data_IF_900538945963
#
_entry.id   IF_900538945963
#
_cell.length_a   1.000
_cell.length_b   1.000
_cell.length_c   1.000
_cell.angle_alpha   90.00
_cell.angle_beta   90.00
_cell.angle_gamma   90.00
#
_symmetry.space_group_name_H-M   'P 1'
#
loop_
_entity.id
_entity.type
_entity.pdbx_description
1 polymer ?
#
# COMPACT_ATOMS: atom_id res chain seq x y z
N UNK A 1 22.28 -0.87 12.35
CA UNK A 1 21.80 -0.31 11.17
C UNK A 1 20.06 -0.93 10.80
N UNK A 2 19.28 -0.10 10.81
CA UNK A 2 17.87 -0.74 10.64
C UNK A 2 17.78 -0.91 9.59
N UNK A 3 17.33 -2.25 9.43
CA UNK A 3 17.57 -3.08 8.03
C UNK A 3 16.59 -3.81 7.95
N UNK A 4 15.27 -3.94 8.73
CA UNK A 4 14.02 -4.83 8.47
C UNK A 4 12.63 -3.53 8.39
N UNK A 5 11.51 -3.73 7.45
CA UNK A 5 10.45 -2.97 6.89
C UNK A 5 9.31 -4.29 6.62
N UNK A 6 8.53 -4.30 7.45
CA UNK A 6 6.89 -4.69 7.43
C UNK A 6 6.27 -4.11 6.30
N UNK A 7 5.57 -5.15 5.25
CA UNK A 7 5.10 -4.43 4.58
C UNK A 7 3.34 -4.93 5.22
N UNK A 8 2.53 -4.51 5.25
CA UNK A 8 1.36 -4.35 5.73
C UNK A 8 0.27 -4.85 4.54
N UNK A 9 0.75 -6.06 4.69
CA UNK A 9 -0.55 -6.76 3.40
C UNK A 9 -0.15 -8.29 3.33
N UNK A 10 -1.56 -9.08 3.02
CA UNK A 10 -1.19 -10.38 3.35
C UNK A 10 -2.05 -10.78 1.11
N UNK A 11 -1.85 -9.93 0.77
CA UNK A 11 -1.34 -9.83 -1.00
C UNK A 11 -0.53 -10.04 -1.94
N UNK A 12 -0.02 -11.30 -2.32
CA UNK A 12 1.02 -11.85 -2.69
C UNK A 12 1.64 -10.50 -3.87
N UNK A 13 0.08 -10.20 -4.59
CA UNK A 13 0.88 -9.05 -5.79
C UNK A 13 1.45 -8.17 -5.30
N UNK A 14 0.91 -7.75 -4.42
CA UNK A 14 1.12 -6.30 -3.88
C UNK A 14 2.76 -6.34 -3.27
N UNK A 15 3.26 -7.68 -2.20
CA UNK A 15 4.59 -8.09 -2.02
C UNK A 15 5.17 -8.35 -3.43
N UNK A 16 4.83 -9.09 -4.24
CA UNK A 16 5.84 -9.15 -5.26
C UNK A 16 6.58 -8.14 -5.87
N UNK A 17 5.47 -6.83 -6.40
CA UNK A 17 5.64 -5.47 -7.15
C UNK A 17 6.07 -4.86 -6.17
N UNK A 18 6.60 -4.91 -4.90
CA UNK A 18 6.66 -3.74 -3.84
C UNK A 18 8.53 -4.51 -3.59
N UNK A 19 8.75 -6.04 -3.11
CA UNK A 19 10.08 -6.61 -3.37
C UNK A 19 10.81 -5.70 -5.02
N UNK A 20 9.98 -6.29 -6.10
CA UNK A 20 11.08 -6.00 -7.14
C UNK A 20 11.32 -4.35 -6.98
N UNK A 21 10.84 -3.55 -6.90
CA UNK A 21 11.15 -2.18 -6.33
C UNK A 21 12.32 -2.04 -5.50
N UNK A 22 12.07 -2.40 -4.52
CA UNK A 22 13.50 -2.49 -3.76
C UNK A 22 14.13 -3.35 -3.67
N UNK A 23 14.56 -3.94 -4.62
CA UNK A 23 15.60 -5.56 -4.56
C UNK A 23 17.12 -4.87 -4.30
N UNK A 24 17.09 -3.36 -4.74
CA UNK A 24 18.43 -2.98 -5.21
C UNK A 24 18.73 -2.46 -3.55
N UNK A 25 17.89 -2.36 -2.78
CA UNK A 25 17.85 -1.95 -1.72
C UNK A 25 18.57 -2.66 -0.61
N UNK A 26 19.90 -2.58 0.39
CA UNK A 26 19.82 -3.72 1.30
C UNK A 26 19.26 -3.55 2.83
N UNK A 27 17.74 -3.72 2.43
CA UNK A 27 16.17 -3.61 3.15
C UNK A 27 15.86 -5.16 3.23
N UNK A 28 15.70 -6.10 3.96
CA UNK A 28 14.99 -6.63 4.13
C UNK A 28 13.07 -6.39 4.37
N UNK A 29 12.38 -7.13 3.70
CA UNK A 29 11.52 -6.96 3.72
C UNK A 29 9.87 -8.30 3.87
N UNK A 30 9.40 -8.09 5.30
CA UNK A 30 8.79 -9.12 5.47
C UNK A 30 6.98 -8.61 5.43
N UNK A 31 6.19 -9.74 4.77
CA UNK A 31 4.96 -9.74 4.79
C UNK A 31 3.91 -9.81 6.22
N UNK A 32 2.98 -9.68 6.24
CA UNK A 32 2.04 -9.78 7.23
C UNK A 32 2.01 -11.44 7.71
N UNK A 33 2.15 -12.48 6.42
CA UNK A 33 1.98 -13.51 6.30
C UNK A 33 3.61 -14.61 7.06
N UNK A 34 4.44 -13.19 6.70
CA UNK A 34 5.77 -14.32 7.69
C UNK A 34 6.12 -14.20 9.32
N UNK A 35 4.70 -13.53 9.51
CA UNK A 35 4.38 -12.92 11.31
C UNK A 35 3.40 -14.38 11.84
N UNK A 36 2.85 -15.11 10.96
CA UNK A 36 1.57 -16.22 11.65
C UNK A 36 0.12 -14.92 12.10
N UNK A 37 -0.51 -15.05 12.53
CA UNK A 37 -2.32 -14.76 13.07
C UNK A 37 -1.78 -12.88 13.84
N UNK A 38 -1.99 -12.45 13.25
CA UNK A 38 -2.05 -10.84 13.86
C UNK A 38 -3.17 -10.21 13.91
N UNK A 39 -3.60 -9.58 14.62
CA UNK A 39 -4.77 -8.63 14.78
C UNK A 39 -5.29 -7.94 13.81
N UNK A 40 -6.46 -7.90 13.24
CA UNK A 40 -6.65 -7.26 11.94
C UNK A 40 -6.61 -5.65 12.11
N UNK A 41 -6.36 -4.99 11.27
CA UNK A 41 -6.04 -3.41 11.40
C UNK A 41 -7.59 -3.07 10.64
N UNK A 42 -8.00 -1.89 11.47
CA UNK A 42 -9.50 -1.16 11.16
C UNK A 42 -9.61 -0.34 10.35
N UNK A 43 -9.76 -0.76 8.95
CA UNK A 43 -10.00 0.09 7.73
C UNK A 43 -11.44 1.01 7.67
N UNK A 44 -11.58 1.59 8.33
CA UNK A 44 -12.85 2.40 8.59
C UNK A 44 -12.98 4.04 8.44
N UNK A 45 -11.34 4.61 7.48
CA UNK A 45 -11.12 5.41 7.24
C UNK A 45 -12.30 6.01 6.10
N UNK A 46 -12.54 7.18 5.56
CA UNK A 46 -13.28 7.73 4.53
C UNK A 46 -12.05 8.33 3.57
N UNK A 47 -11.13 7.87 3.92
CA UNK A 47 -10.05 8.49 2.83
C UNK A 47 -9.09 7.41 2.55
N UNK A 48 -8.08 7.26 1.45
CA UNK A 48 -7.14 6.21 0.95
C UNK A 48 -6.26 6.87 2.38
N UNK A 49 -5.71 7.74 2.31
CA UNK A 49 -4.72 8.12 3.40
C UNK A 49 -5.19 7.83 4.76
N UNK A 50 -6.18 8.00 5.17
CA UNK A 50 -6.62 7.65 6.55
C UNK A 50 -6.33 6.31 6.46
N UNK A 51 -6.75 5.43 5.54
CA UNK A 51 -6.68 4.06 5.81
C UNK A 51 -5.04 3.30 5.54
N UNK A 52 -4.70 4.05 4.56
CA UNK A 52 -2.98 3.47 4.92
C UNK A 52 -2.80 4.12 5.68
N UNK A 53 -2.29 4.69 6.38
CA UNK A 53 -2.07 5.50 7.79
C UNK A 53 -2.27 4.84 8.98
N UNK A 54 -4.10 4.00 9.13
CA UNK A 54 -4.06 3.05 10.35
C UNK A 54 -3.65 1.85 10.30
N UNK A 55 -3.84 1.32 8.81
CA UNK A 55 -2.79 0.21 8.92
C UNK A 55 -1.94 -0.28 9.20
N UNK A 56 -0.82 1.31 8.52
CA UNK A 56 0.63 0.70 8.78
C UNK A 56 0.85 1.60 10.40
N UNK A 57 0.00 2.25 10.64
CA UNK A 57 0.88 2.55 12.19
C UNK A 57 -0.16 1.46 13.22
N UNK A 58 -1.08 0.67 13.04
CA UNK A 58 -1.68 -0.70 13.19
C UNK A 58 -0.32 -1.65 13.47
N UNK A 59 -0.04 -1.92 12.79
CA UNK A 59 0.74 -3.32 11.97
C UNK A 59 2.06 -2.93 13.11
N UNK A 60 2.88 -1.43 12.83
CA UNK A 60 4.12 -0.93 13.65
C UNK A 60 4.32 -1.08 14.88
N UNK A 61 2.91 -0.75 15.63
CA UNK A 61 2.71 -0.90 17.13
C UNK A 61 2.77 -2.33 17.27
N UNK A 62 1.82 -2.99 16.83
CA UNK A 62 1.97 -4.39 17.06
C UNK A 62 3.29 -5.23 17.07
N UNK A 63 3.70 -5.26 16.31
CA UNK A 63 5.29 -5.61 15.56
C UNK A 63 6.08 -4.61 16.25
N UNK A 64 6.05 -3.45 16.82
CA UNK A 64 7.63 -3.11 17.60
C UNK A 64 8.15 -2.31 16.31
N UNK A 65 7.93 -2.53 15.06
CA UNK A 65 8.87 -2.55 13.98
C UNK A 65 8.08 -1.63 12.76
N UNK A 66 8.71 -0.63 11.86
CA UNK A 66 8.11 0.16 10.95
C UNK A 66 7.62 -0.53 10.07
N UNK A 67 6.17 -0.37 9.55
CA UNK A 67 5.43 -0.75 8.77
C UNK A 67 5.41 0.02 7.34
N UNK A 68 4.62 -0.59 6.21
CA UNK A 68 4.34 -0.15 5.05
C UNK A 68 2.82 -0.44 4.75
N UNK A 69 2.14 0.47 4.74
CA UNK A 69 0.83 -0.05 4.09
C UNK A 69 0.58 0.66 2.87
N UNK A 70 -0.33 0.08 2.35
CA UNK A 70 -0.89 0.69 0.79
C UNK A 70 -2.64 0.79 0.85
N UNK A 71 -3.16 2.00 0.89
CA UNK A 71 -4.47 1.83 0.35
C UNK A 71 -5.00 2.36 -1.05
N UNK A 72 -5.63 1.24 -1.85
CA UNK A 72 -5.57 1.87 -3.16
C UNK A 72 -7.02 1.15 -3.49
N UNK A 73 -7.73 2.08 -4.70
CA UNK A 73 -9.02 1.93 -5.09
C UNK A 73 -9.16 2.98 -6.81
N UNK A 74 -10.07 2.28 -7.08
CA UNK A 74 -10.49 2.86 -8.09
C UNK A 74 -11.49 3.84 -7.93
N UNK A 75 -11.69 5.01 -8.39
CA UNK A 75 -12.37 6.60 -8.12
C UNK A 75 -13.14 6.55 -9.44
N UNK A 76 -14.25 6.75 -9.73
CA UNK A 76 -15.15 7.25 -10.95
C UNK A 76 -16.43 8.61 -11.02
N UNK A 77 -15.64 9.21 -11.88
CA UNK A 77 -16.25 10.66 -11.68
C UNK A 77 -17.84 10.42 -11.73
N UNK A 78 -18.46 9.78 -12.53
CA UNK A 78 -19.72 9.57 -12.34
C UNK A 78 -20.51 9.20 -11.59
N UNK A 79 -19.22 8.67 -10.54
CA UNK A 79 -20.25 7.98 -9.31
C UNK A 79 -19.83 8.55 -8.20
N UNK A 80 -19.14 10.17 -8.61
CA UNK A 80 -18.66 10.42 -7.00
C UNK A 80 -17.68 10.22 -6.49
N UNK A 81 -16.76 9.13 -7.15
CA UNK A 81 -15.58 9.02 -6.73
C UNK A 81 -15.89 7.38 -6.34
N UNK A 82 -17.15 7.23 -6.40
CA UNK A 82 -17.08 5.58 -5.91
C UNK A 82 -16.83 4.62 -7.04
N UNK A 83 -16.09 2.94 -6.95
CA UNK A 83 -16.35 2.44 -5.52
C UNK A 83 -14.88 3.14 -4.44
N UNK A 84 -14.24 3.88 -4.77
CA UNK A 84 -13.00 4.76 -3.81
C UNK A 84 -12.42 3.56 -2.62
N UNK A 85 -12.80 3.78 -1.36
CA UNK A 85 -11.79 2.98 -0.65
C UNK A 85 -12.75 1.81 -0.35
N UNK A 86 -13.64 1.41 -0.69
CA UNK A 86 -14.42 0.22 -1.10
C UNK A 86 -14.40 -0.88 -2.29
N UNK A 87 -13.24 0.09 -2.95
CA UNK A 87 -12.87 -0.93 -3.85
C UNK A 87 -13.03 -2.64 -4.10
N UNK A 88 -11.79 -3.04 -2.67
CA UNK A 88 -11.86 -4.47 -2.65
C UNK A 88 -13.25 -4.94 -2.16
N UNK A 89 -13.98 -4.15 -1.80
CA UNK A 89 -15.85 -4.68 -1.14
C UNK A 89 -16.67 -4.21 -1.98
N UNK A 90 -17.03 -3.72 -3.03
CA UNK A 90 -17.54 -2.81 -3.37
C UNK A 90 -19.05 -3.57 -3.95
N UNK A 91 -19.22 -4.88 -4.11
CA UNK A 91 -20.28 -5.68 -4.09
C UNK A 91 -20.24 -6.25 -2.91
N UNK A 92 -19.91 -6.58 -1.75
CA UNK A 92 -19.90 -6.69 -0.46
C UNK A 92 -18.90 -7.26 0.19
N UNK A 93 -18.40 -7.94 1.01
CA UNK A 93 -17.49 -8.37 2.17
C UNK A 93 -16.43 -9.43 1.12
N UNK A 94 -17.14 -10.85 0.90
CA UNK A 94 -16.97 -11.67 0.12
C UNK A 94 -16.99 -11.76 -1.21
N UNK A 95 -16.79 -10.19 -1.71
CA UNK A 95 -17.34 -10.53 -3.14
C UNK A 95 -15.76 -10.79 -4.20
N UNK A 96 -15.96 -10.94 -5.03
CA UNK A 96 -14.73 -11.46 -6.05
C UNK A 96 -14.56 -10.19 -7.01
N UNK A 97 -13.30 -10.52 -7.48
CA UNK A 97 -12.80 -9.11 -8.37
C UNK A 97 -14.16 -8.84 -9.63
N UNK A 98 -14.46 -10.34 -10.16
CA UNK A 98 -15.85 -10.03 -11.16
C UNK A 98 -16.95 -9.75 -10.57
N UNK A 99 -17.52 -9.55 -9.09
CA UNK A 99 -18.75 -9.18 -8.59
C UNK A 99 -18.71 -8.11 -9.10
N UNK A 100 -17.28 -7.36 -8.00
CA UNK A 100 -17.06 -5.84 -8.00
C UNK A 100 -17.10 -5.45 -9.60
N UNK A 101 -16.79 -5.65 -10.92
CA UNK A 101 -17.05 -5.32 -11.97
C UNK A 101 -17.95 -5.78 -12.29
N UNK A 102 -18.63 -6.40 -11.97
CA UNK A 102 -20.59 -6.65 -12.55
C UNK A 102 -20.96 -5.67 -11.81
N UNK A 103 -20.99 -5.50 -10.83
CA UNK A 103 -21.38 -3.84 -10.45
C UNK A 103 -21.23 -2.68 -10.70
N UNK A 104 -20.03 -2.50 -11.13
CA UNK A 104 -19.88 -1.65 -11.66
C UNK A 104 -20.20 -0.82 -13.29
N UNK A 105 -20.26 -2.16 -13.58
CA UNK A 105 -20.87 -1.69 -15.26
C UNK A 105 -22.19 -1.85 -15.00
N UNK A 106 -22.85 -2.20 -14.02
CA UNK A 106 -24.30 -1.99 -13.67
C UNK A 106 -24.79 -0.42 -13.09
N UNK A 107 -23.98 -0.15 -12.50
CA UNK A 107 -24.15 1.40 -12.43
C UNK A 107 -23.59 2.20 -12.81
N UNK A 108 -22.55 2.13 -14.16
CA UNK A 108 -22.43 2.93 -15.14
C UNK A 108 -23.35 3.04 -16.19
N UNK A 109 -24.44 1.86 -16.29
CA UNK A 109 -25.43 1.46 -17.01
C UNK A 109 -25.82 3.24 -17.80
N UNK A 110 -25.83 3.44 -19.08
CA UNK A 110 -26.30 4.70 -19.09
C UNK A 110 -25.64 6.02 -19.40
N UNK A 111 -23.94 6.14 -18.47
CA UNK A 111 -23.68 6.89 -18.16
C UNK A 111 -22.44 7.57 -19.09
N UNK A 112 -22.70 8.52 -20.04
CA UNK A 112 -21.89 8.98 -20.72
C UNK A 112 -20.59 9.56 -19.96
N UNK A 113 -20.25 9.92 -18.69
CA UNK A 113 -18.83 10.23 -18.54
C UNK A 113 -18.62 9.06 -18.03
N UNK A 114 -17.06 8.53 -18.64
CA UNK A 114 -16.71 6.98 -18.36
C UNK A 114 -15.03 7.41 -17.48
N UNK A 115 -14.92 8.51 -17.30
CA UNK A 115 -13.66 8.89 -16.64
C UNK A 115 -13.55 8.42 -15.15
N UNK A 116 -12.23 7.87 -14.93
CA UNK A 116 -11.90 7.40 -13.48
C UNK A 116 -10.52 7.52 -13.51
N UNK A 117 -10.25 7.37 -12.11
CA UNK A 117 -8.46 6.96 -11.74
C UNK A 117 -8.58 6.18 -10.61
N UNK A 118 -7.34 5.18 -11.02
CA UNK A 118 -6.81 4.29 -9.66
C UNK A 118 -6.06 5.08 -8.84
N UNK A 119 -6.41 5.10 -7.86
CA UNK A 119 -5.18 5.96 -6.76
C UNK A 119 -4.99 5.19 -5.72
N UNK A 120 -3.86 5.44 -5.49
CA UNK A 120 -3.02 4.42 -4.48
C UNK A 120 -2.35 5.71 -3.36
N UNK A 121 -2.78 5.60 -2.21
CA UNK A 121 -1.84 5.94 -1.49
C UNK A 121 -0.90 5.01 -0.26
N UNK A 122 0.22 5.25 0.09
CA UNK A 122 1.50 4.21 0.55
C UNK A 122 1.70 5.28 2.12
N UNK A 123 1.79 4.40 3.15
CA UNK A 123 2.17 5.16 4.23
C UNK A 123 3.54 4.05 5.03
N UNK A 124 3.83 5.00 5.89
CA UNK A 124 5.41 4.24 5.93
C UNK A 124 5.24 4.84 7.67
N UNK A 125 5.09 4.04 8.65
CA UNK A 125 4.56 4.49 10.30
C UNK A 125 5.27 3.88 11.18
N UNK A 126 5.96 4.12 12.04
CA UNK A 126 7.08 4.12 13.08
C UNK A 126 5.98 3.48 14.34
N UNK A 127 6.20 2.87 15.06
CA UNK A 127 5.80 2.57 16.18
C UNK A 127 5.21 3.72 17.12
N UNK A 128 5.74 4.87 17.01
CA UNK A 128 5.94 6.67 18.15
C UNK A 128 4.32 7.04 17.58
N UNK A 129 3.80 7.08 16.00
CA UNK A 129 2.76 7.71 15.22
C UNK A 129 3.54 8.18 14.02
N UNK A 130 4.79 9.09 14.35
CA UNK A 130 4.90 9.58 12.81
C UNK A 130 4.82 8.75 11.60
N UNK A 131 4.49 9.22 10.16
CA UNK A 131 4.46 8.28 9.12
C UNK A 131 4.99 9.50 8.10
N UNK A 132 5.01 8.74 6.83
CA UNK A 132 5.42 9.38 5.76
C UNK A 132 4.36 9.15 5.03
N UNK A 133 4.03 9.62 3.78
CA UNK A 133 2.71 9.35 2.85
C UNK A 133 3.15 9.28 1.78
N UNK A 134 3.36 8.51 0.28
CA UNK A 134 3.43 8.60 -0.82
C UNK A 134 2.11 8.27 -1.86
N UNK A 135 1.38 9.59 -2.56
CA UNK A 135 0.72 8.89 -3.36
C UNK A 135 0.20 9.39 -4.38
N UNK A 136 -0.07 8.60 -5.71
CA UNK A 136 -0.31 8.81 -6.77
C UNK A 136 -1.57 8.26 -7.55
N UNK A 137 -2.22 8.86 -8.52
CA UNK A 137 -3.26 8.42 -9.40
C UNK A 137 -2.72 7.93 -10.56
N UNK A 138 -3.24 7.35 -11.46
CA UNK A 138 -3.39 6.66 -13.01
C UNK A 138 -4.64 6.85 -13.54
N UNK A 139 -4.67 7.99 -14.30
CA UNK A 139 -5.93 8.35 -15.10
C UNK A 139 -6.69 7.73 -16.29
N UNK A 140 -7.55 7.44 -16.93
CA UNK A 140 -8.25 6.00 -17.29
C UNK A 140 -9.49 6.40 -17.90
N UNK A 141 -10.32 5.31 -18.74
CA UNK A 141 -11.89 5.14 -18.66
C UNK A 141 -12.40 3.67 -18.50
N UNK A 142 -13.78 3.75 -17.86
CA UNK A 142 -14.09 2.74 -17.62
C UNK A 142 -14.83 2.11 -18.78
N UNK A 143 -14.49 1.48 -19.58
CA UNK A 143 -15.52 0.24 -20.85
C UNK A 143 -16.34 0.01 -20.45
N UNK A 144 -17.24 -0.83 -21.57
CA UNK A 144 -18.80 -0.99 -21.55
C UNK A 144 -18.42 -2.58 -21.04
N UNK A 145 -17.25 -3.31 -21.57
CA UNK A 145 -16.82 -4.49 -21.04
C UNK A 145 -15.54 -4.94 -21.01
N UNK A 146 -15.61 -6.07 -20.14
CA UNK A 146 -13.80 -6.76 -19.84
C UNK A 146 -13.01 -7.03 -21.12
N UNK A 147 -12.05 -6.69 -20.72
CA UNK A 147 -10.91 -6.80 -22.00
C UNK A 147 -9.97 -6.77 -21.65
N UNK A 148 -9.47 -8.04 -21.97
CA UNK A 148 -8.06 -9.02 -21.36
C UNK A 148 -8.18 -10.16 -20.12
N UNK A 149 -6.61 -10.22 -19.61
CA UNK A 149 -7.27 -11.48 -18.54
C UNK A 149 -5.76 -11.37 -17.31
N UNK A 150 -5.09 -10.51 -17.92
CA UNK A 150 -3.97 -9.81 -17.12
C UNK A 150 -4.21 -9.33 -15.63
N UNK A 151 -3.79 -8.96 -14.76
CA UNK A 151 -3.55 -8.04 -13.35
C UNK A 151 -4.67 -8.44 -12.29
N UNK A 152 -5.54 -8.00 -12.06
CA UNK A 152 -6.80 -8.36 -10.55
C UNK A 152 -7.45 -7.01 -10.67
N UNK A 153 -8.57 -7.07 -9.94
CA UNK A 153 -9.48 -6.12 -9.63
C UNK A 153 -10.44 -5.67 -10.58
N UNK A 154 -9.94 -3.77 -10.82
CA UNK A 154 -10.79 -3.61 -12.48
C UNK A 154 -10.01 -3.75 -13.41
N UNK A 155 -9.02 -4.27 -13.11
CA UNK A 155 -7.61 -3.66 -14.67
C UNK A 155 -8.38 -4.31 -15.97
N UNK A 156 -9.85 -5.03 -15.61
CA UNK A 156 -10.56 -5.45 -17.35
C UNK A 156 -11.19 -4.57 -18.00
N UNK A 157 -11.46 -3.51 -16.77
CA UNK A 157 -12.44 -2.43 -17.20
C UNK A 157 -12.05 -0.91 -17.13
N UNK A 158 -10.56 -1.16 -16.44
CA UNK A 158 -9.72 0.20 -17.13
C UNK A 158 -8.82 0.22 -17.87
N UNK A 159 -9.32 1.04 -19.06
CA UNK A 159 -8.74 1.86 -20.11
C UNK A 159 -7.92 2.50 -20.26
N UNK A 160 -6.40 2.56 -20.26
CA UNK A 160 -5.09 3.21 -20.34
C UNK A 160 -5.08 3.67 -21.58
N UNK A 161 -5.50 5.19 -22.15
CA UNK A 161 -5.72 5.49 -23.26
C UNK A 161 -3.87 5.34 -24.20
N UNK A 162 -3.28 6.52 -23.07
CA UNK A 162 -1.91 6.51 -24.04
C UNK A 162 -1.38 5.02 -24.62
N UNK A 163 -1.63 3.94 -23.97
CA UNK A 163 -1.75 2.31 -24.98
C UNK A 163 -2.11 1.84 -25.31
N UNK A 164 -3.92 2.27 -25.69
CA UNK A 164 -4.70 2.04 -26.17
C UNK A 164 -5.26 0.73 -25.66
N UNK A 165 -4.96 0.30 -24.59
CA UNK A 165 -5.82 -1.30 -23.45
C UNK A 165 -5.93 -0.44 -22.81
N UNK A 166 -6.28 -2.00 -21.59
CA UNK A 166 -6.76 -2.38 -20.85
C UNK A 166 -5.80 -2.91 -19.91
N UNK A 167 -5.72 -1.95 -18.63
CA UNK A 167 -4.91 -2.58 -17.80
C UNK A 167 -4.07 -4.36 -17.50
N UNK A 168 -5.75 -5.05 -18.02
CA UNK A 168 -5.80 -6.60 -18.20
C UNK A 168 -5.30 -6.75 -19.40
N UNK A 169 -5.04 -6.24 -20.42
CA UNK A 169 -4.50 -6.32 -21.88
C UNK A 169 -2.72 -5.83 -22.19
N UNK A 170 -2.07 -5.68 -21.02
CA UNK A 170 -0.36 -5.48 -20.73
C UNK A 170 -0.23 -6.68 -19.80
N UNK A 171 1.65 -6.41 -19.92
CA UNK A 171 2.19 -6.94 -18.93
C UNK A 171 2.26 -5.94 -17.75
N UNK A 172 2.37 -7.10 -16.39
CA UNK A 172 2.64 -6.45 -15.06
C UNK A 172 3.70 -5.67 -15.10
N UNK A 173 5.16 -5.53 -16.06
CA UNK A 173 6.17 -4.79 -16.31
C UNK A 173 5.53 -3.32 -16.99
N UNK A 174 4.58 -3.64 -17.97
CA UNK A 174 4.34 -2.18 -18.99
C UNK A 174 3.37 -1.45 -17.43
N UNK A 175 2.61 -2.18 -17.16
CA UNK A 175 1.81 -1.92 -16.33
C UNK A 175 2.58 -1.11 -14.97
N UNK A 176 3.48 -1.40 -14.48
CA UNK A 176 4.23 -0.89 -13.42
C UNK A 176 5.17 0.04 -13.96
N UNK A 177 5.15 0.88 -15.39
CA UNK A 177 5.43 2.34 -15.55
C UNK A 177 4.68 2.74 -15.24
N UNK A 178 3.05 2.91 -15.00
CA UNK A 178 2.35 4.08 -15.56
C UNK A 178 1.30 3.83 -14.28
N UNK A 179 1.22 2.51 -13.48
CA UNK A 179 0.03 2.30 -12.81
C UNK A 179 0.28 3.06 -11.40
N UNK A 180 -0.96 4.12 -10.44
CA UNK A 180 -0.70 4.67 -9.69
C UNK A 180 0.26 3.90 -8.12
N UNK A 181 -0.06 2.70 -8.07
CA UNK A 181 1.08 2.50 -7.26
C UNK A 181 2.67 2.37 -8.05
N UNK A 182 3.04 1.61 -9.42
CA UNK A 182 3.92 1.82 -10.01
C UNK A 182 4.90 3.28 -9.33
N UNK A 183 4.13 4.62 -10.11
CA UNK A 183 4.18 5.27 -9.58
C UNK A 183 4.74 5.91 -8.37
N UNK A 184 4.08 5.26 -7.02
CA UNK A 184 3.94 5.89 -5.69
C UNK A 184 5.44 5.29 -5.34
N UNK A 185 5.58 3.97 -5.88
CA UNK A 185 7.07 2.97 -5.54
C UNK A 185 7.97 3.34 -6.70
N UNK A 186 7.63 3.87 -7.70
CA UNK A 186 9.26 4.47 -8.25
C UNK A 186 9.50 5.92 -7.38
N UNK A 187 8.76 6.74 -6.87
CA UNK A 187 9.28 7.51 -5.97
C UNK A 187 9.64 7.13 -4.53
N UNK A 188 8.96 6.86 -3.75
CA UNK A 188 9.83 5.92 -2.90
C UNK A 188 10.96 5.20 -2.91
N UNK A 189 11.34 5.00 -4.43
CA UNK A 189 12.73 4.08 -4.63
C UNK A 189 13.84 4.98 -5.10
N UNK A 190 13.19 6.77 -5.58
CA UNK A 190 13.98 7.42 -5.61
C UNK A 190 14.63 8.08 -4.48
N UNK A 191 13.61 7.80 -3.10
CA UNK A 191 13.49 8.85 -1.91
C UNK A 191 14.13 7.76 -0.93
N UNK A 192 14.80 6.37 -1.16
CA UNK A 192 14.42 5.30 -0.33
C UNK A 192 15.83 5.60 0.58
N UNK A 193 16.91 5.88 0.41
CA UNK A 193 17.98 6.18 1.28
C UNK A 193 17.57 7.59 2.20
N UNK A 194 16.69 8.58 1.97
CA UNK A 194 16.22 9.24 3.00
C UNK A 194 15.11 8.79 4.37
N UNK A 195 14.40 7.96 3.42
CA UNK A 195 13.06 7.42 3.77
C UNK A 195 14.01 6.28 5.06
N UNK A 196 15.20 5.47 4.51
CA UNK A 196 15.74 4.83 5.53
C UNK A 196 16.46 5.26 7.08
N UNK A 197 17.05 6.59 6.51
CA UNK A 197 17.62 7.13 7.58
C UNK A 197 16.85 8.17 8.48
N UNK A 198 15.29 8.22 7.85
CA UNK A 198 14.36 8.92 8.30
C UNK A 198 13.88 7.94 9.58
N UNK A 199 13.89 6.67 8.88
CA UNK A 199 13.13 5.08 9.92
C UNK A 199 14.26 5.29 10.97
N UNK A 200 15.56 4.98 10.55
CA UNK A 200 16.87 4.54 11.81
C UNK A 200 16.29 5.85 12.68
N UNK A 201 16.48 7.20 12.95
CA UNK A 201 16.53 8.21 13.38
C UNK A 201 15.10 7.86 14.72
N UNK A 202 13.92 7.66 13.67
CA UNK A 202 12.57 7.79 14.65
C UNK A 202 12.72 6.30 15.42
N UNK A 203 13.63 5.21 15.04
CA UNK A 203 13.18 3.90 15.60
C UNK A 203 14.50 4.13 16.50
N UNK A 204 15.53 5.16 16.86
CA UNK A 204 16.86 5.40 17.60
C UNK A 204 15.91 6.35 18.77
N UNK A 205 15.41 7.10 18.78
CA UNK A 205 14.23 8.47 19.48
C UNK A 205 13.60 7.58 20.03
N UNK A 206 13.03 6.12 20.20
CA UNK A 206 11.87 5.53 20.33
C UNK A 206 12.73 4.64 21.28
N UNK A 207 14.18 4.07 21.40
CA UNK A 207 14.79 3.33 22.20
C UNK A 207 14.81 3.73 23.56
N UNK A 208 14.89 2.96 24.64
CA UNK A 208 14.55 3.54 25.68
C UNK A 208 15.69 3.87 26.32
N UNK A 209 16.12 5.38 27.10
CA UNK A 209 17.67 5.20 27.74
C UNK A 209 18.32 3.88 28.03
N UNK A 210 19.36 3.86 27.62
CA UNK A 210 20.12 2.57 28.34
C UNK A 210 20.59 2.89 29.54
N UNK A 211 20.27 2.14 30.64
CA UNK A 211 19.97 2.64 31.90
C UNK A 211 22.07 2.74 31.95
N UNK A 212 22.42 4.12 33.21
CA UNK A 212 23.35 4.06 33.10
C UNK A 212 23.88 3.26 34.07
N UNK A 213 24.94 2.39 33.73
CA UNK A 213 25.17 1.16 34.44
C UNK A 213 25.90 1.59 35.31
N UNK A 214 27.12 2.69 35.28
CA UNK A 214 28.37 3.87 35.44
C UNK A 214 27.92 3.43 37.03
N UNK A 215 26.83 3.78 37.82
CA UNK A 215 26.49 3.10 39.51
C UNK A 215 27.12 2.45 39.87
N UNK A 216 26.91 0.99 39.32
CA UNK A 216 27.67 -0.66 39.21
C UNK A 216 28.87 -0.81 39.06
N UNK A 217 29.44 0.12 38.53
CA UNK A 217 31.36 -0.18 38.54
C UNK A 217 31.90 -0.05 39.49
N UNK A 218 31.27 0.59 41.11
CA UNK A 218 31.84 0.35 42.14
C UNK A 218 31.53 -0.58 43.26
N UNK A 219 30.54 -1.61 42.66
CA UNK A 219 30.73 -2.72 43.28
C UNK A 219 31.48 -3.55 43.27
N UNK A 220 32.57 -3.64 44.28
CA UNK A 220 33.15 -4.90 44.90
C UNK A 220 32.77 -6.34 45.34
N UNK A 221 32.55 -7.12 44.21
CA UNK A 221 31.77 -8.26 44.90
C UNK A 221 33.03 -9.34 45.22
N UNK A 222 33.74 -8.65 45.32
CA UNK A 222 35.20 -9.54 46.18
C UNK A 222 35.24 -9.70 48.03
N UNK A 223 34.05 -9.97 48.63
CA UNK A 223 33.54 -10.31 49.93
C UNK A 223 33.07 -11.17 49.96
#
# INVERSE_FOLDING_TARGET
>A
MFNLLVLATTNQNKVREFKQFVADFPVEIKSLSDFGPLPEAIEDGSTFDENAYKKALHYSKVLGIPAIADDSGLAVEALSGAPGVRSARYAGDDATDQDNCRKLLAEMKGETNRKAAFVCVLSIAVPSGPALTYEASCEGTILDAPRGSNGFGYDPLFYYEPFGKTFAEISMEEKNKVSHRGKVLMELSAEFDKVMKWLEKRVLEEMPEQPDHTEFKDNDWSR
#
